data_IF_882547014884
#
_entry.id   IF_882547014884
#
_cell.length_a   1.000
_cell.length_b   1.000
_cell.length_c   1.000
_cell.angle_alpha   90.00
_cell.angle_beta   90.00
_cell.angle_gamma   90.00
#
_symmetry.space_group_name_H-M   'P 1'
#
loop_
_entity.id
_entity.type
_entity.pdbx_description
1 polymer ?
#
# COMPACT_ATOMS: atom_id res chain seq x y z
N UNK A 1 21.75 15.73 -5.22
CA UNK A 1 22.21 16.18 -4.26
C UNK A 1 20.91 15.60 -3.26
N UNK A 2 19.67 15.50 -3.20
CA UNK A 2 18.01 14.85 -2.51
C UNK A 2 18.36 13.26 -2.06
N UNK A 3 18.62 13.02 -3.55
CA UNK A 3 18.73 11.15 -3.68
C UNK A 3 19.99 10.81 -3.25
N UNK A 4 21.13 11.28 -3.22
CA UNK A 4 22.29 11.01 -2.48
C UNK A 4 21.81 11.30 -1.02
N UNK A 5 21.61 12.17 -0.56
CA UNK A 5 21.25 11.95 1.02
C UNK A 5 20.24 11.30 1.28
N UNK A 6 19.18 10.96 0.80
CA UNK A 6 18.00 9.65 1.52
C UNK A 6 18.60 8.31 0.96
N UNK A 7 19.63 8.00 -0.25
CA UNK A 7 20.81 6.51 0.40
C UNK A 7 21.74 6.54 1.09
N UNK A 8 22.39 7.63 1.71
CA UNK A 8 23.26 8.02 3.03
C UNK A 8 22.21 7.68 3.70
N UNK A 9 20.84 8.14 4.34
CA UNK A 9 20.12 8.50 5.41
C UNK A 9 19.70 6.44 5.48
N UNK A 10 19.86 5.75 4.13
CA UNK A 10 19.08 4.47 4.24
C UNK A 10 20.48 3.76 4.53
N UNK A 11 21.22 3.98 4.22
CA UNK A 11 22.76 3.19 4.68
C UNK A 11 22.84 3.42 6.30
N UNK A 12 22.80 4.69 6.89
CA UNK A 12 22.86 5.39 8.23
C UNK A 12 21.69 4.01 9.37
N UNK A 13 20.22 3.93 8.91
CA UNK A 13 19.75 3.31 9.18
C UNK A 13 19.91 1.92 9.15
N UNK A 14 20.50 1.41 8.20
CA UNK A 14 20.41 -0.39 7.98
C UNK A 14 22.00 -0.50 8.47
N UNK A 15 23.11 0.51 9.16
CA UNK A 15 23.96 0.42 9.90
C UNK A 15 23.80 0.19 11.70
N UNK A 16 22.40 1.02 11.70
CA UNK A 16 21.84 0.78 13.18
C UNK A 16 20.95 -0.13 12.98
N UNK A 17 21.13 -1.17 12.41
CA UNK A 17 20.32 -2.55 12.24
C UNK A 17 19.08 -2.80 11.77
N UNK A 18 18.31 -1.73 11.84
CA UNK A 18 16.83 -2.18 11.08
C UNK A 18 17.31 -3.23 9.79
N UNK A 19 15.92 -3.50 9.72
CA UNK A 19 16.14 -4.96 9.05
C UNK A 19 15.82 -4.36 7.21
N UNK A 20 15.17 -3.32 6.67
CA UNK A 20 14.84 -2.39 5.89
C UNK A 20 14.39 -1.00 5.88
N UNK A 21 14.19 -0.45 5.14
CA UNK A 21 13.53 1.12 4.52
C UNK A 21 11.94 1.31 4.19
N UNK A 22 11.65 2.03 4.79
CA UNK A 22 9.85 1.97 3.72
C UNK A 22 10.21 3.42 3.82
N UNK A 23 9.77 3.64 2.29
CA UNK A 23 9.78 4.60 1.57
C UNK A 23 8.37 5.63 1.30
N UNK A 24 8.44 6.46 2.31
CA UNK A 24 6.47 7.24 2.08
C UNK A 24 7.25 8.33 1.28
N UNK A 25 6.83 8.67 -0.07
CA UNK A 25 7.12 10.14 -0.88
C UNK A 25 6.01 10.08 -1.78
N UNK A 26 5.10 11.39 -1.05
CA UNK A 26 4.02 11.49 -1.48
C UNK A 26 4.01 13.14 -1.87
N UNK A 27 3.05 13.75 -3.19
CA UNK A 27 2.45 12.69 -4.10
C UNK A 27 3.80 12.55 -5.27
N UNK A 28 3.67 11.30 -5.60
CA UNK A 28 4.35 10.80 -7.39
C UNK A 28 3.02 10.78 -8.15
N UNK A 29 3.54 11.31 -9.33
CA UNK A 29 2.18 10.79 -10.28
C UNK A 29 2.11 9.43 -11.00
N UNK A 30 1.27 9.00 -11.56
CA UNK A 30 1.34 7.56 -12.40
C UNK A 30 2.35 7.75 -13.60
N UNK A 31 3.26 6.86 -13.49
CA UNK A 31 4.30 7.19 -14.87
C UNK A 31 5.20 7.91 -14.48
N UNK A 32 5.84 8.26 -13.67
CA UNK A 32 6.79 8.73 -13.27
C UNK A 32 8.27 8.36 -13.39
N UNK A 33 9.20 8.70 -14.24
CA UNK A 33 10.47 7.62 -14.14
C UNK A 33 11.26 8.60 -13.51
N UNK A 34 11.24 9.33 -13.06
CA UNK A 34 12.18 9.86 -12.19
C UNK A 34 12.37 9.05 -10.69
N UNK A 35 10.76 8.79 -10.07
CA UNK A 35 10.64 8.11 -9.24
C UNK A 35 10.97 6.30 -9.54
N UNK A 36 11.20 5.98 -10.77
CA UNK A 36 11.63 4.51 -10.66
C UNK A 36 12.77 4.67 -10.38
N UNK A 37 13.49 5.42 -11.11
CA UNK A 37 15.26 5.91 -11.10
C UNK A 37 15.62 5.92 -9.51
N UNK A 38 14.74 6.65 -9.32
CA UNK A 38 14.90 6.72 -7.58
C UNK A 38 14.90 5.48 -6.85
N UNK A 39 14.30 4.20 -7.39
CA UNK A 39 13.68 3.08 -6.66
C UNK A 39 15.04 2.28 -6.30
N UNK A 40 15.54 2.26 -8.68
CA UNK A 40 16.56 1.80 -8.95
C UNK A 40 17.79 2.35 -7.78
N UNK A 41 18.01 3.60 -7.98
CA UNK A 41 19.17 3.62 -7.27
C UNK A 41 19.01 3.70 -5.62
N UNK A 42 18.07 3.78 -4.92
CA UNK A 42 17.69 3.31 -3.32
C UNK A 42 17.84 2.00 -3.46
N UNK A 43 17.58 0.92 -3.85
CA UNK A 43 18.00 -0.49 -3.98
C UNK A 43 19.07 -0.71 -3.84
N UNK A 44 20.59 -0.24 -4.75
CA UNK A 44 21.72 -0.30 -4.47
C UNK A 44 22.08 0.10 -3.29
N UNK A 45 21.62 1.09 -2.47
CA UNK A 45 21.80 1.68 -1.36
C UNK A 45 21.40 0.73 -0.43
N UNK A 46 20.21 -0.23 -0.36
CA UNK A 46 20.05 -0.67 0.74
C UNK A 46 20.13 -2.25 0.59
N UNK A 47 20.71 -2.04 -0.62
CA UNK A 47 22.08 -3.68 -0.84
C UNK A 47 20.84 -4.92 -0.72
N UNK A 48 20.39 -6.00 0.00
CA UNK A 48 19.93 -7.37 0.07
C UNK A 48 19.13 -7.31 1.22
N UNK A 49 18.76 -5.84 2.39
CA UNK A 49 17.58 -5.27 3.50
C UNK A 49 16.25 -5.43 2.29
N UNK A 50 15.18 -5.71 3.01
CA UNK A 50 13.99 -5.22 2.58
C UNK A 50 13.70 -3.57 2.24
N UNK A 51 13.28 -3.62 0.93
CA UNK A 51 13.41 -2.29 0.64
C UNK A 51 11.20 -2.18 0.40
N UNK A 52 10.78 -1.11 1.02
CA UNK A 52 9.27 -1.28 1.44
C UNK A 52 8.45 0.37 0.86
N UNK A 53 8.06 0.23 0.01
CA UNK A 53 7.55 1.54 -0.64
C UNK A 53 5.89 1.52 -0.44
N UNK A 54 5.41 2.76 -0.22
CA UNK A 54 4.38 3.92 -0.04
C UNK A 54 3.76 3.49 -1.47
N UNK A 55 2.49 3.18 -1.88
CA UNK A 55 2.11 3.06 -3.23
C UNK A 55 0.58 3.70 -3.64
N UNK A 56 0.26 4.16 -4.35
CA UNK A 56 -1.04 5.23 -4.59
C UNK A 56 -2.18 3.76 -4.86
N UNK A 57 -3.23 4.17 -4.88
CA UNK A 57 -4.43 3.34 -4.97
C UNK A 57 -4.45 3.01 -6.55
N UNK A 58 -4.84 1.76 -6.77
CA UNK A 58 -5.02 1.11 -7.78
C UNK A 58 -6.15 1.86 -8.73
N UNK A 59 -5.90 2.16 -9.90
CA UNK A 59 -7.32 3.03 -10.38
C UNK A 59 -8.12 1.80 -10.64
N UNK A 60 -9.39 1.78 -10.74
CA UNK A 60 -10.16 0.91 -10.80
C UNK A 60 -11.27 1.93 -12.13
N UNK A 61 -11.78 0.49 -12.56
CA UNK A 61 -12.28 1.56 -14.10
C UNK A 61 -13.97 1.81 -13.75
N UNK A 62 -14.71 1.34 -12.55
CA UNK A 62 -15.49 1.97 -12.51
C UNK A 62 -15.50 3.20 -11.73
N UNK A 63 -14.62 3.96 -11.29
CA UNK A 63 -14.54 5.17 -10.76
C UNK A 63 -14.16 6.32 -11.99
N UNK A 64 -14.87 7.49 -12.09
CA UNK A 64 -15.08 8.11 -13.19
C UNK A 64 -13.80 8.80 -13.29
N UNK A 65 -13.00 9.34 -14.67
CA UNK A 65 -11.74 9.32 -14.61
C UNK A 65 -11.37 10.48 -14.24
N UNK A 66 -11.82 11.63 -13.99
CA UNK A 66 -12.04 13.02 -13.18
C UNK A 66 -12.27 12.92 -11.53
N UNK A 67 -12.07 11.93 -10.69
CA UNK A 67 -11.80 11.75 -9.64
C UNK A 67 -10.33 11.53 -9.67
N UNK A 68 -9.89 12.41 -8.92
CA UNK A 68 -8.58 12.58 -8.20
C UNK A 68 -7.30 11.96 -8.61
N UNK A 69 -7.11 12.30 -9.94
CA UNK A 69 -5.74 11.54 -10.50
C UNK A 69 -4.82 11.61 -10.21
N UNK A 70 -4.32 12.36 -9.53
CA UNK A 70 -2.90 12.44 -8.56
C UNK A 70 -2.87 11.23 -7.24
N UNK A 71 -3.97 10.86 -7.25
CA UNK A 71 -3.86 9.64 -5.78
C UNK A 71 -4.31 8.35 -6.39
N UNK A 72 -4.34 7.49 -7.93
CA UNK A 72 -4.46 6.57 -8.55
C UNK A 72 -3.43 6.47 -9.71
N UNK A 73 -2.79 5.33 -9.45
CA UNK A 73 -1.71 5.13 -10.60
C UNK A 73 -2.55 3.47 -11.35
N UNK A 74 -2.01 3.67 -12.43
CA UNK A 74 -2.60 2.29 -13.44
C UNK A 74 -1.75 1.03 -13.18
N UNK A 75 -2.36 -0.13 -13.58
CA UNK A 75 -1.22 -1.57 -13.33
C UNK A 75 0.39 -1.57 -14.20
N UNK A 76 0.31 -0.94 -14.89
CA UNK A 76 1.44 -0.68 -15.24
C UNK A 76 2.80 -0.20 -14.68
N UNK A 77 1.79 0.95 -13.97
CA UNK A 77 3.27 1.62 -12.76
C UNK A 77 3.39 0.78 -11.94
N UNK A 78 2.32 0.72 -11.27
CA UNK A 78 2.46 -0.56 -10.13
C UNK A 78 3.44 -1.72 -10.45
N UNK A 79 3.03 -2.08 -11.32
CA UNK A 79 4.28 -3.32 -11.79
C UNK A 79 5.32 -2.89 -12.17
N UNK A 80 5.94 -1.58 -12.71
CA UNK A 80 7.42 -1.40 -12.21
C UNK A 80 8.05 -0.55 -11.39
N UNK A 81 7.01 -0.37 -10.33
CA UNK A 81 7.57 0.11 -8.79
C UNK A 81 7.60 -1.84 -8.22
N UNK A 82 6.78 -2.44 -8.38
CA UNK A 82 7.02 -3.85 -7.76
C UNK A 82 8.48 -4.82 -8.42
N UNK A 83 8.28 -4.48 -9.43
CA UNK A 83 9.56 -4.77 -9.76
C UNK A 83 10.87 -4.48 -9.33
N UNK A 84 11.02 -3.22 -8.27
CA UNK A 84 12.09 -2.56 -7.64
C UNK A 84 11.66 -2.59 -6.35
N UNK A 85 10.66 -3.09 -5.61
CA UNK A 85 10.27 -3.34 -4.16
C UNK A 85 10.04 -4.53 -3.77
N UNK A 86 10.31 -4.96 -2.52
CA UNK A 86 10.20 -6.14 -1.96
C UNK A 86 8.63 -6.17 -1.46
N UNK A 87 8.73 -4.77 -0.74
CA UNK A 87 6.95 -4.96 -0.32
C UNK A 87 6.68 -3.79 -1.24
N UNK A 88 5.75 -3.35 -1.57
CA UNK A 88 4.36 -2.47 -2.29
C UNK A 88 3.27 -2.37 -0.83
N UNK A 89 3.08 -1.34 -0.13
CA UNK A 89 2.27 -0.96 0.49
C UNK A 89 1.06 0.19 0.12
N UNK A 90 0.09 -0.81 -0.31
CA UNK A 90 -1.02 -0.03 -0.81
C UNK A 90 -1.52 1.03 -0.06
N UNK A 91 -1.41 2.43 -0.20
CA UNK A 91 -2.40 3.39 0.63
C UNK A 91 -3.90 3.91 0.51
N UNK A 92 -4.74 2.46 0.77
CA UNK A 92 -6.25 2.29 0.55
C UNK A 92 -7.31 3.55 1.36
N UNK A 93 -6.12 4.27 1.81
CA UNK A 93 -7.48 5.09 2.65
C UNK A 93 -7.41 6.70 1.72
N UNK A 94 -8.63 7.53 2.16
CA UNK A 94 -8.04 9.02 1.29
C UNK A 94 -9.06 8.69 0.07
N UNK A 95 -10.16 8.25 -0.29
CA UNK A 95 -10.88 7.69 -1.07
C UNK A 95 -12.03 8.38 -1.21
N UNK A 96 -12.46 9.03 -0.53
CA UNK A 96 -13.90 10.03 -0.70
C UNK A 96 -15.32 8.81 -0.99
N UNK A 97 -15.06 7.24 -0.59
CA UNK A 97 -16.19 6.51 -0.54
C UNK A 97 -16.92 6.69 0.78
N UNK A 98 -17.97 7.40 0.62
CA UNK A 98 -19.28 7.48 1.88
C UNK A 98 -19.88 5.84 1.73
N UNK A 99 -19.26 5.49 1.72
CA UNK A 99 -20.56 3.65 1.73
C UNK A 99 -19.29 2.59 2.07
N UNK A 100 -20.24 2.31 3.31
CA UNK A 100 -18.93 1.24 4.14
C UNK A 100 -18.90 -0.04 3.24
N UNK A 101 -19.69 -0.21 2.47
CA UNK A 101 -19.90 -1.88 1.50
C UNK A 101 -18.89 -1.19 0.38
N UNK A 102 -19.53 -0.46 -0.40
CA UNK A 102 -18.79 0.37 -1.53
C UNK A 102 -16.94 0.23 -0.96
N UNK A 103 -16.45 0.72 0.34
CA UNK A 103 -15.32 0.82 1.07
C UNK A 103 -14.98 -1.10 1.01
N UNK A 104 -15.60 -1.24 1.62
CA UNK A 104 -15.05 -2.77 1.35
C UNK A 104 -15.10 -3.67 0.61
N UNK A 105 -16.02 -3.62 -0.56
CA UNK A 105 -15.57 -3.58 -1.83
C UNK A 105 -14.25 -3.34 -2.55
N UNK A 106 -13.99 -1.96 -2.82
CA UNK A 106 -12.88 -1.30 -3.33
C UNK A 106 -11.46 -1.83 -2.41
N UNK A 107 -11.66 -1.98 -0.96
CA UNK A 107 -10.69 -3.03 -0.69
C UNK A 107 -10.32 -4.17 -1.61
N UNK A 108 -11.49 -5.26 -1.48
CA UNK A 108 -11.66 -6.35 -2.05
C UNK A 108 -10.41 -5.89 -3.33
N UNK A 109 -10.87 -5.28 -4.50
CA UNK A 109 -10.42 -4.84 -5.21
C UNK A 109 -8.94 -4.60 -5.59
N UNK A 110 -9.06 -3.52 -4.61
CA UNK A 110 -7.27 -3.26 -4.36
C UNK A 110 -6.55 -4.50 -3.92
N UNK A 111 -6.90 -5.42 -3.11
CA UNK A 111 -6.42 -6.69 -2.56
C UNK A 111 -6.16 -7.48 -3.88
N UNK A 112 -7.06 -7.75 -4.39
CA UNK A 112 -7.51 -8.70 -5.61
C UNK A 112 -6.33 -8.15 -6.61
N UNK A 113 -6.30 -6.94 -7.52
CA UNK A 113 -5.22 -6.44 -8.12
C UNK A 113 -3.65 -6.46 -8.21
N UNK A 114 -4.01 -5.59 -6.97
CA UNK A 114 -2.17 -5.67 -6.57
C UNK A 114 -1.37 -7.00 -6.77
N UNK A 115 -2.18 -7.75 -6.01
CA UNK A 115 -1.31 -9.26 -6.01
C UNK A 115 -1.02 -9.51 -7.08
N UNK A 116 -1.82 -9.46 -7.76
CA UNK A 116 -1.92 -9.50 -9.73
C UNK A 116 -0.79 -8.99 -10.26
N UNK A 117 -0.44 -7.39 -10.26
CA UNK A 117 0.23 -6.92 -10.13
C UNK A 117 1.46 -7.35 -9.69
N UNK A 118 1.61 -7.44 -8.78
CA UNK A 118 3.08 -8.09 -7.68
C UNK A 118 3.30 -9.49 -8.83
N UNK A 119 2.57 -10.29 -8.94
CA UNK A 119 2.84 -11.28 -9.55
C UNK A 119 3.37 -11.59 -11.05
N UNK A 120 2.87 -10.06 -11.24
CA UNK A 120 2.90 -9.74 -13.35
C UNK A 120 4.28 -9.02 -13.22
N UNK A 121 5.04 -8.43 -11.97
CA UNK A 121 6.17 -7.88 -12.03
C UNK A 121 7.53 -8.37 -12.43
N UNK A 122 7.73 -9.72 -11.81
CA UNK A 122 8.76 -10.25 -12.52
C UNK A 122 10.08 -10.35 -11.42
N UNK A 123 9.12 -10.19 -10.16
CA UNK A 123 10.13 -10.22 -8.95
C UNK A 123 9.49 -11.14 -8.44
N UNK A 124 10.36 -12.12 -7.96
CA UNK A 124 9.74 -13.33 -6.96
C UNK A 124 9.40 -12.67 -5.67
N UNK A 125 10.21 -11.66 -5.12
CA UNK A 125 10.26 -11.09 -3.79
C UNK A 125 9.28 -10.37 -3.32
N UNK A 126 8.61 -9.73 -4.28
CA UNK A 126 7.55 -8.79 -4.55
C UNK A 126 5.94 -9.18 -3.60
N UNK A 127 6.21 -8.62 -2.32
CA UNK A 127 5.03 -8.51 -1.43
C UNK A 127 4.05 -7.43 -1.48
N UNK A 128 2.65 -7.26 -1.14
CA UNK A 128 2.15 -6.39 -0.74
C UNK A 128 1.46 -6.68 0.27
N UNK A 129 1.12 -5.24 0.88
CA UNK A 129 0.55 -4.76 2.05
C UNK A 129 -0.65 -4.07 1.94
N UNK A 130 -1.85 -4.36 2.44
CA UNK A 130 -3.05 -2.99 2.01
C UNK A 130 -3.02 -2.08 2.95
N UNK A 131 -2.54 -0.91 3.05
CA UNK A 131 -2.72 -0.08 3.96
C UNK A 131 -4.44 0.15 4.72
N UNK A 132 -4.77 0.35 5.81
CA UNK A 132 -6.15 0.41 5.77
C UNK A 132 -6.37 1.42 7.08
N UNK A 133 -7.24 2.57 6.99
CA UNK A 133 -7.12 3.66 8.26
C UNK A 133 -7.51 3.38 9.36
N UNK A 134 -7.13 4.36 10.21
CA UNK A 134 -7.44 4.08 12.02
C UNK A 134 -7.68 5.04 12.99
N UNK A 135 -8.22 6.85 11.70
CA UNK A 135 -7.74 7.85 11.94
C UNK A 135 -9.16 8.41 11.75
N UNK A 136 -9.83 9.49 12.53
CA UNK A 136 -10.90 9.51 12.24
C UNK A 136 -11.56 11.62 12.45
N UNK A 137 -10.75 11.41 11.56
CA UNK A 137 -10.52 13.31 10.42
C UNK A 137 -11.32 12.82 9.98
N UNK A 138 -12.62 13.65 10.01
CA UNK A 138 -13.52 13.67 8.48
C UNK A 138 -12.63 14.65 7.60
N UNK A 139 -12.43 14.30 6.14
CA UNK A 139 -12.27 15.54 5.51
C UNK A 139 -12.56 15.12 4.08
N UNK A 140 -12.91 16.19 3.29
CA UNK A 140 -13.14 15.58 1.53
C UNK A 140 -13.10 14.96 0.99
N UNK A 141 -11.53 14.02 1.48
CA UNK A 141 -10.91 13.12 1.07
C UNK A 141 -11.14 11.75 2.05
N UNK A 142 -11.83 11.63 3.03
CA UNK A 142 -11.65 11.08 3.91
C UNK A 142 -13.31 10.94 4.77
N UNK A 143 -14.22 9.88 5.01
CA UNK A 143 -15.15 9.57 5.47
C UNK A 143 -15.12 8.26 6.65
N UNK A 144 -14.60 8.82 8.11
CA UNK A 144 -14.67 7.91 9.02
C UNK A 144 -15.78 6.73 9.61
N UNK A 145 -16.81 7.27 9.22
CA UNK A 145 -17.82 6.03 8.80
C UNK A 145 -17.80 4.95 7.91
N UNK A 146 -16.86 5.43 7.14
CA UNK A 146 -17.18 4.09 5.91
C UNK A 146 -15.32 3.52 5.59
N UNK A 147 -14.30 4.69 5.77
CA UNK A 147 -12.92 4.28 5.49
C UNK A 147 -12.30 4.32 7.02
N UNK A 148 -12.66 2.71 7.48
CA UNK A 148 -11.62 2.43 8.89
C UNK A 148 -11.54 0.91 8.61
N UNK A 149 -10.69 0.82 10.00
CA UNK A 149 -9.92 -0.89 9.87
C UNK A 149 -11.45 -1.91 10.06
N UNK A 150 -12.98 -1.76 10.68
CA UNK A 150 -13.77 -2.35 10.69
C UNK A 150 -14.70 -2.80 9.24
N UNK A 151 -14.55 -1.39 8.16
CA UNK A 151 -15.24 -2.15 6.76
C UNK A 151 -14.22 -2.46 6.19
N UNK A 152 -12.76 -1.68 6.22
CA UNK A 152 -12.11 -2.44 5.29
C UNK A 152 -11.55 -3.99 5.37
N UNK A 153 -11.13 -4.56 6.51
CA UNK A 153 -10.70 -5.63 6.70
C UNK A 153 -11.54 -7.03 6.18
N UNK A 154 -12.95 -6.94 6.43
CA UNK A 154 -13.71 -8.17 5.28
C UNK A 154 -13.44 -7.79 3.68
N UNK A 155 -12.85 -6.74 3.67
CA UNK A 155 -12.57 -6.31 2.12
C UNK A 155 -11.52 -7.70 1.66
N UNK A 156 -10.71 -7.09 2.66
CA UNK A 156 -9.14 -8.51 2.52
C UNK A 156 -9.51 -9.45 2.99
N UNK A 157 -10.47 -10.12 3.75
CA UNK A 157 -10.26 -11.18 3.64
C UNK A 157 -11.16 -11.65 2.65
N UNK A 158 -11.69 -10.73 1.69
CA UNK A 158 -13.29 -11.22 0.97
C UNK A 158 -12.27 -11.36 -0.02
N UNK A 159 -11.43 -10.55 -0.42
CA UNK A 159 -9.76 -11.00 -1.67
C UNK A 159 -9.29 -12.07 -1.39
N UNK A 160 -9.21 -12.17 -0.12
CA UNK A 160 -8.18 -13.97 -0.03
C UNK A 160 -9.10 -14.89 -0.55
N UNK A 161 -10.11 -14.65 -0.46
CA UNK A 161 -11.47 -15.95 -0.30
C UNK A 161 -11.60 -15.82 -2.11
N UNK A 162 -11.08 -14.72 -3.02
CA UNK A 162 -11.13 -14.69 -4.37
C UNK A 162 -10.67 -15.39 -5.13
N UNK A 163 -10.64 -16.28 -5.90
CA UNK A 163 -9.94 -17.06 -6.79
C UNK A 163 -8.83 -16.12 -7.99
N UNK A 164 -9.42 -15.02 -7.93
CA UNK A 164 -8.41 -14.27 -8.69
C UNK A 164 -7.10 -13.45 -8.03
N UNK A 165 -7.13 -14.18 -6.75
CA UNK A 165 -5.95 -13.28 -5.75
C UNK A 165 -5.35 -14.33 -5.98
N UNK A 166 -3.81 -13.64 -6.19
CA UNK A 166 -2.43 -14.32 -5.98
C UNK A 166 -2.05 -14.40 -4.16
N UNK A 167 -2.49 -14.90 -3.89
CA UNK A 167 -2.15 -15.39 -2.02
C UNK A 167 -0.92 -15.15 -1.96
N UNK A 168 0.01 -15.61 -2.97
CA UNK A 168 1.54 -15.92 -2.73
C UNK A 168 2.47 -14.39 -2.50
N UNK A 169 1.92 -13.24 -3.35
CA UNK A 169 2.10 -12.39 -3.18
C UNK A 169 1.33 -11.44 -2.38
N UNK A 170 0.39 -11.61 -1.50
CA UNK A 170 -0.06 -10.95 -0.48
C UNK A 170 0.47 -11.49 0.93
N UNK A 171 1.37 -10.54 1.48
CA UNK A 171 1.60 -10.45 3.00
C UNK A 171 1.05 -10.14 4.09
N UNK A 172 0.26 -8.99 4.24
CA UNK A 172 -0.78 -8.66 5.03
C UNK A 172 -1.45 -6.99 4.83
N UNK A 173 -1.63 -7.04 5.97
CA UNK A 173 -1.94 -5.42 6.17
C UNK A 173 -1.04 -4.13 6.95
N UNK A 174 -1.56 -2.91 6.71
CA UNK A 174 -0.86 -2.06 7.37
C UNK A 174 -1.69 -1.14 8.19
N UNK A 175 -1.53 -0.98 9.07
CA UNK A 175 -2.37 -0.45 9.91
C UNK A 175 -2.04 1.07 10.08
N UNK A 176 -2.53 2.01 9.36
CA UNK A 176 -2.54 3.49 9.70
C UNK A 176 -3.45 4.08 10.59
N UNK A 177 -3.01 5.12 10.75
CA UNK A 177 -1.79 5.61 11.93
C UNK A 177 -2.19 5.36 13.50
N UNK A 178 -0.78 4.31 13.62
CA UNK A 178 -0.74 3.77 14.80
C UNK A 178 -0.57 5.04 16.07
N UNK A 179 -0.78 6.56 15.88
CA UNK A 179 -0.54 7.04 17.37
C UNK A 179 -1.69 7.70 17.13
N UNK A 180 -2.74 7.42 16.34
CA UNK A 180 -4.43 7.61 16.59
C UNK A 180 -4.90 6.40 16.64
N UNK A 181 -4.82 4.88 16.55
CA UNK A 181 -5.27 3.91 17.00
C UNK A 181 -5.13 3.62 17.92
N UNK A 182 -6.56 3.11 18.65
CA UNK A 182 -7.04 3.15 19.72
C UNK A 182 -6.69 1.52 20.11
N UNK A 183 -6.95 0.86 21.78
CA UNK A 183 -7.05 -0.06 21.75
C UNK A 183 -8.07 -1.10 21.26
N UNK A 184 -9.52 -0.71 21.15
CA UNK A 184 -10.62 -1.47 20.37
C UNK A 184 -10.27 -1.96 19.30
N UNK A 185 -9.86 -0.55 18.39
CA UNK A 185 -9.56 -1.40 16.91
C UNK A 185 -8.00 -2.05 16.87
N UNK A 186 -7.15 -2.32 17.68
CA UNK A 186 -6.16 -3.67 17.96
C UNK A 186 -6.87 -4.59 18.48
N UNK A 187 -7.97 -4.46 19.71
CA UNK A 187 -8.97 -5.79 19.67
C UNK A 187 -9.75 -6.50 18.13
N UNK A 188 -10.10 -5.46 17.33
CA UNK A 188 -10.98 -5.38 16.19
C UNK A 188 -9.93 -6.35 15.43
N UNK A 189 -8.62 -5.91 15.09
CA UNK A 189 -7.88 -6.65 14.28
C UNK A 189 -7.69 -8.59 14.67
N UNK A 190 -7.55 -8.22 15.95
CA UNK A 190 -7.09 -9.51 16.65
C UNK A 190 -8.25 -10.19 16.53
N UNK A 191 -9.56 -9.58 16.93
CA UNK A 191 -10.71 -11.08 16.34
C UNK A 191 -11.04 -11.16 15.42
N UNK A 192 -10.87 -10.22 14.60
CA UNK A 192 -11.00 -10.99 12.80
C UNK A 192 -10.07 -11.45 11.82
N UNK A 193 -9.16 -10.80 12.29
CA UNK A 193 -7.72 -11.29 11.61
C UNK A 193 -7.28 -12.62 12.06
N UNK A 194 -7.11 -13.63 11.15
CA UNK A 194 -6.63 -15.00 11.12
C UNK A 194 -5.46 -15.11 11.90
N UNK A 195 -5.42 -15.75 13.15
CA UNK A 195 -3.81 -16.20 13.36
C UNK A 195 -2.78 -17.18 12.63
N UNK A 196 -1.47 -16.43 12.34
CA UNK A 196 -0.98 -17.11 11.49
C UNK A 196 -0.87 -18.63 11.47
#
# INVERSE_FOLDING_TARGET
RIRAAVQERCQELLALGFDGVHLNIEPVADGDADFLGFLDTTREAVGDHILSVAVMKHREWTFPHSWHQKWFWGSEYHRKVAARADQVVVMAYDTAIPLAKVYSWFIREQTVRMTQVAAESGNPNARVLIGLPTYDYHRLTHDPSAENLQNGLPGVLAALQDRRTRRDFFEGIAIYAHWVTSNDEWQEYRRRWPPP
#
